data_IF_505015529669
#
_entry.id   IF_505015529669
#
_cell.length_a   1.000
_cell.length_b   1.000
_cell.length_c   1.000
_cell.angle_alpha   90.00
_cell.angle_beta   90.00
_cell.angle_gamma   90.00
#
_symmetry.space_group_name_H-M   'P 1'
#
loop_
_entity.id
_entity.type
_entity.pdbx_description
1 polymer ?
#
# COMPACT_ATOMS: atom_id res chain seq x y z
N UNK A 1 -8.34 7.13 -1.27
CA UNK A 1 -8.19 6.37 -0.05
C UNK A 1 -7.11 6.86 0.38
N UNK A 2 -6.65 6.44 1.79
CA UNK A 2 -5.27 6.88 2.37
C UNK A 2 -4.13 6.43 1.58
N UNK A 3 -3.01 7.53 1.04
CA UNK A 3 -1.86 7.29 0.55
C UNK A 3 -1.21 6.12 1.86
N UNK A 4 -0.19 5.34 0.95
CA UNK A 4 0.59 3.82 1.96
C UNK A 4 2.01 4.15 1.08
N UNK A 5 2.87 3.26 1.85
CA UNK A 5 4.33 3.31 1.06
C UNK A 5 4.07 1.54 1.00
N UNK A 6 4.11 1.79 -0.48
CA UNK A 6 4.63 0.38 -1.30
C UNK A 6 6.44 -0.47 -0.65
N UNK A 7 6.71 -1.16 -1.14
CA UNK A 7 8.02 -1.62 -0.72
C UNK A 7 9.12 -1.04 -1.78
N UNK A 8 8.53 -0.77 -3.51
CA UNK A 8 8.68 -0.17 -3.92
C UNK A 8 9.51 1.34 -4.05
N UNK A 9 9.07 1.92 -2.95
CA UNK A 9 8.90 3.28 -2.73
C UNK A 9 10.48 3.34 -1.47
N UNK A 10 10.69 2.49 -1.55
CA UNK A 10 11.91 2.98 -0.19
C UNK A 10 11.61 2.66 1.04
N UNK A 11 12.47 2.26 2.07
CA UNK A 11 12.66 2.37 2.95
C UNK A 11 11.90 3.18 4.69
N UNK A 12 11.98 4.57 3.54
CA UNK A 12 11.63 5.85 4.45
C UNK A 12 9.67 6.28 4.10
N UNK A 13 9.33 6.54 5.07
CA UNK A 13 7.66 7.28 4.96
C UNK A 13 7.68 8.57 4.78
N UNK A 14 9.17 9.30 5.31
CA UNK A 14 9.32 10.45 5.03
C UNK A 14 10.19 10.88 3.89
N UNK A 15 9.37 11.42 2.89
CA UNK A 15 9.81 12.41 1.82
C UNK A 15 10.15 10.91 0.65
N UNK A 16 9.67 9.97 0.83
CA UNK A 16 9.09 9.23 -0.42
C UNK A 16 7.89 9.22 -1.00
N UNK A 17 7.68 8.96 -1.96
CA UNK A 17 6.70 8.80 -2.94
C UNK A 17 5.63 7.52 -2.30
N UNK A 18 4.38 8.02 -1.99
CA UNK A 18 3.12 7.20 -1.14
C UNK A 18 2.56 6.39 -2.67
N UNK A 19 2.95 5.55 -3.12
CA UNK A 19 2.60 5.40 -4.74
C UNK A 19 1.26 4.35 -4.30
N UNK A 20 0.87 3.57 -3.10
CA UNK A 20 -0.13 2.61 -2.56
C UNK A 20 -1.30 3.43 -2.33
N UNK A 21 -2.75 3.10 -2.64
CA UNK A 21 -3.59 2.68 -1.62
C UNK A 21 -3.87 2.41 -0.58
N UNK A 22 -4.55 2.24 0.73
CA UNK A 22 -4.86 1.85 2.25
C UNK A 22 -6.35 1.37 1.20
N UNK A 23 -6.76 0.04 1.28
CA UNK A 23 -7.81 -0.60 0.90
C UNK A 23 -8.42 -1.52 2.41
N UNK A 24 -9.56 -0.92 2.55
CA UNK A 24 -10.28 -2.13 3.62
C UNK A 24 -10.81 -3.51 3.30
N UNK A 25 -10.35 -4.60 3.31
CA UNK A 25 -10.27 -6.01 3.54
C UNK A 25 -8.96 -6.19 2.35
N UNK A 26 -9.61 -6.44 0.99
CA UNK A 26 -8.56 -6.79 -0.33
C UNK A 26 -8.44 -5.91 -1.08
N UNK A 27 -7.48 -5.62 -1.57
CA UNK A 27 -6.94 -4.87 -3.21
C UNK A 27 -8.47 -4.86 -3.75
N UNK A 28 -8.68 -3.86 -4.71
CA UNK A 28 -9.59 -4.02 -6.07
C UNK A 28 -9.18 -4.84 -7.39
N UNK A 29 -9.42 -5.46 -7.55
CA UNK A 29 -9.28 -6.54 -9.24
C UNK A 29 -8.17 -5.53 -10.24
N UNK A 30 -7.07 -5.90 -10.43
CA UNK A 30 -5.90 -5.47 -10.68
C UNK A 30 -5.15 -4.15 -9.76
N UNK A 31 -5.20 -4.80 -8.29
CA UNK A 31 -4.56 -4.00 -7.79
C UNK A 31 -4.01 -4.97 -7.04
N UNK A 32 -2.73 -5.14 -6.56
CA UNK A 32 -1.94 -5.79 -5.38
C UNK A 32 -1.33 -5.12 -4.32
N UNK A 33 -1.16 -5.91 -3.82
CA UNK A 33 -0.65 -5.92 -1.92
C UNK A 33 0.99 -5.31 -2.56
N UNK A 34 0.95 -4.17 -2.38
CA UNK A 34 2.27 -3.34 -2.52
C UNK A 34 3.20 -3.43 -1.17
N UNK A 35 3.30 -4.28 -0.29
CA UNK A 35 4.05 -4.03 1.09
C UNK A 35 3.66 -4.92 1.62
N UNK A 36 4.86 -5.52 2.48
CA UNK A 36 4.43 -6.78 3.42
C UNK A 36 4.02 -6.62 4.66
N UNK A 37 3.82 -5.11 5.14
CA UNK A 37 2.60 -4.96 6.29
C UNK A 37 1.25 -5.33 6.03
N UNK A 38 1.29 -6.39 7.43
CA UNK A 38 0.29 -7.14 7.52
C UNK A 38 -0.67 -6.57 8.50
N UNK A 39 -1.88 -5.93 7.92
CA UNK A 39 -2.95 -5.35 8.53
C UNK A 39 -4.10 -6.28 8.42
N UNK A 40 -4.97 -6.17 9.63
CA UNK A 40 -5.50 -7.25 9.60
C UNK A 40 -7.23 -6.90 8.90
N UNK A 41 -7.21 -5.50 8.96
CA UNK A 41 -8.41 -4.46 8.14
C UNK A 41 -8.44 -4.23 7.04
N UNK A 42 -7.10 -4.14 6.32
CA UNK A 42 -6.71 -3.34 5.22
C UNK A 42 -5.33 -3.51 4.59
N UNK A 43 -5.09 -3.49 3.54
CA UNK A 43 -3.78 -3.75 2.32
C UNK A 43 -3.70 -2.04 2.16
N UNK A 44 -2.77 -2.33 1.53
CA UNK A 44 -1.63 -1.17 1.22
C UNK A 44 -1.77 -1.81 -0.28
N UNK A 45 -2.49 -1.24 -1.61
CA UNK A 45 -2.51 -1.67 -2.45
C UNK A 45 -1.46 -0.99 -3.77
N UNK A 46 -1.44 -1.37 -4.64
CA UNK A 46 -0.79 -0.80 -6.21
C UNK A 46 -1.07 -1.30 -7.32
N UNK A 47 -1.53 -0.68 -8.62
CA UNK A 47 -1.72 -1.24 -10.10
C UNK A 47 -0.15 -1.84 -10.46
#
# INVERSE_FOLDING_TARGET
GVPCRCDSDGPSVHGNTLSGTIWVGSCETGWHKCNTEHNLFHECCKQ
#
